data_IF_405422077545
#
_entry.id   IF_405422077545
#
_cell.length_a   1.000
_cell.length_b   1.000
_cell.length_c   1.000
_cell.angle_alpha   90.00
_cell.angle_beta   90.00
_cell.angle_gamma   90.00
#
_symmetry.space_group_name_H-M   'P 1'
#
loop_
_entity.id
_entity.type
_entity.pdbx_description
1 polymer ?
#
# COMPACT_ATOMS: atom_id res chain seq x y z
N UNK A 1 11.18 26.13 6.44
CA UNK A 1 10.00 27.09 6.81
C UNK A 1 8.72 26.40 6.60
N UNK A 2 8.06 25.81 7.56
CA UNK A 2 7.14 25.10 8.05
C UNK A 2 5.98 25.84 7.89
N UNK A 3 5.23 26.09 7.49
CA UNK A 3 3.90 26.64 7.32
C UNK A 3 2.82 25.98 8.69
N UNK A 4 2.84 26.97 9.70
CA UNK A 4 1.94 26.79 10.86
C UNK A 4 0.50 26.12 10.28
N UNK A 5 0.37 25.39 9.96
CA UNK A 5 -1.44 24.75 10.05
C UNK A 5 -2.08 25.36 10.80
N UNK A 6 -3.08 26.37 10.47
CA UNK A 6 -4.16 26.51 11.87
C UNK A 6 -4.90 25.93 11.84
N UNK A 7 -5.37 26.07 13.10
CA UNK A 7 -6.62 25.25 13.72
C UNK A 7 -7.76 24.59 13.01
N UNK A 8 -8.07 26.04 12.21
CA UNK A 8 -9.56 26.09 11.29
C UNK A 8 -8.97 24.71 9.79
N UNK A 9 -7.49 24.89 9.58
CA UNK A 9 -7.12 24.13 8.65
C UNK A 9 -7.37 22.20 8.80
N UNK A 10 -7.21 22.56 9.91
CA UNK A 10 -7.07 20.97 10.72
C UNK A 10 -8.29 20.77 10.77
N UNK A 11 -9.16 21.36 11.46
CA UNK A 11 -10.88 21.06 11.25
C UNK A 11 -11.17 21.02 9.84
N UNK A 12 -10.99 21.55 9.07
CA UNK A 12 -11.84 21.66 7.53
C UNK A 12 -11.13 20.24 6.95
N UNK A 13 -10.07 19.92 7.04
CA UNK A 13 -9.53 18.58 6.35
C UNK A 13 -9.97 17.18 7.34
N UNK A 14 -9.96 17.55 8.82
CA UNK A 14 -10.81 16.50 9.66
C UNK A 14 -12.12 16.33 8.94
N UNK A 15 -13.17 17.15 8.90
CA UNK A 15 -14.37 17.81 8.37
C UNK A 15 -14.22 16.90 7.09
N UNK A 16 -13.20 16.91 6.12
CA UNK A 16 -13.04 16.04 4.60
C UNK A 16 -13.27 14.66 5.27
N UNK A 17 -12.34 14.43 6.05
CA UNK A 17 -11.99 13.04 6.49
C UNK A 17 -13.20 12.50 6.98
N UNK A 18 -14.08 12.82 7.85
CA UNK A 18 -15.57 12.21 8.24
C UNK A 18 -16.99 12.42 7.61
N UNK A 19 -16.74 13.63 6.71
CA UNK A 19 -18.30 13.99 5.78
C UNK A 19 -19.14 12.93 5.27
N UNK A 20 -18.20 12.22 4.93
CA UNK A 20 -18.97 10.50 4.69
C UNK A 20 -19.60 9.86 5.73
N UNK A 21 -19.10 9.42 6.91
CA UNK A 21 -19.90 9.46 8.07
C UNK A 21 -20.97 10.30 8.61
N UNK A 22 -20.54 11.77 8.52
CA UNK A 22 -21.80 12.87 9.25
C UNK A 22 -23.06 12.84 8.36
N UNK A 23 -23.01 12.55 6.80
CA UNK A 23 -23.82 12.21 5.70
C UNK A 23 -24.45 10.95 6.07
N UNK A 24 -23.68 9.70 6.22
CA UNK A 24 -24.69 8.54 6.30
C UNK A 24 -25.01 8.73 7.82
N UNK A 25 -24.82 8.62 9.04
CA UNK A 25 -25.68 9.46 10.28
C UNK A 25 -26.51 10.36 10.17
N UNK A 26 -26.92 11.23 9.21
CA UNK A 26 -27.76 12.02 9.05
C UNK A 26 -28.83 11.61 8.10
N UNK A 27 -28.29 10.82 7.14
CA UNK A 27 -29.58 9.80 6.25
C UNK A 27 -30.10 9.05 7.19
N UNK A 28 -29.50 8.11 7.80
CA UNK A 28 -29.71 7.35 9.13
C UNK A 28 -30.88 7.66 9.54
N UNK A 29 -30.37 8.96 10.80
CA UNK A 29 -31.30 9.45 11.56
C UNK A 29 -32.43 9.36 10.79
N UNK A 30 -32.12 10.66 9.89
CA UNK A 30 -34.04 10.88 8.85
C UNK A 30 -34.57 9.79 8.36
N UNK A 31 -33.89 8.54 7.82
CA UNK A 31 -34.63 7.75 7.47
C UNK A 31 -35.59 6.94 8.57
N UNK A 32 -34.63 6.77 9.96
CA UNK A 32 -35.44 5.98 11.17
C UNK A 32 -36.45 7.17 11.91
N UNK A 33 -36.16 8.07 11.67
CA UNK A 33 -37.36 9.09 12.60
C UNK A 33 -38.49 9.40 11.63
N UNK A 34 -38.24 9.25 10.47
CA UNK A 34 -39.36 8.97 9.57
C UNK A 34 -40.39 7.51 9.73
N UNK A 35 -39.46 6.42 9.43
CA UNK A 35 -40.18 5.20 10.19
C UNK A 35 -40.84 5.23 11.29
N UNK A 36 -40.35 5.70 11.81
CA UNK A 36 -40.80 5.94 13.62
C UNK A 36 -41.84 6.39 13.77
N UNK A 37 -42.40 7.57 13.28
CA UNK A 37 -43.16 8.74 12.61
C UNK A 37 -44.40 7.45 12.31
N UNK A 38 -44.11 6.98 11.20
CA UNK A 38 -44.65 6.59 10.40
C UNK A 38 -45.60 4.88 11.21
N UNK A 39 -44.55 4.22 11.85
CA UNK A 39 -45.02 3.52 12.45
C UNK A 39 -46.06 3.90 14.06
N UNK A 40 -45.34 4.20 14.85
CA UNK A 40 -46.07 4.91 15.70
C UNK A 40 -47.48 5.94 16.21
N UNK A 41 -47.83 6.76 15.15
CA UNK A 41 -48.31 7.41 14.70
C UNK A 41 -48.40 8.99 15.29
N UNK A 42 -46.76 9.25 16.25
CA UNK A 42 -46.24 10.55 16.98
C UNK A 42 -44.78 10.30 17.02
N UNK A 43 -44.27 11.66 16.75
CA UNK A 43 -42.63 11.73 17.40
C UNK A 43 -42.93 12.24 18.57
N UNK A 44 -41.77 11.42 19.00
CA UNK A 44 -41.25 11.91 20.66
C UNK A 44 -40.41 12.71 20.43
N UNK A 45 -39.99 13.43 21.83
CA UNK A 45 -39.45 14.78 22.09
C UNK A 45 -38.06 14.94 21.28
N UNK A 46 -37.79 15.35 20.31
CA UNK A 46 -36.10 15.62 19.84
C UNK A 46 -35.15 15.26 20.93
N UNK A 47 -35.36 15.94 22.46
CA UNK A 47 -34.00 15.76 23.11
C UNK A 47 -34.19 14.34 23.09
N UNK A 48 -35.12 13.40 23.44
CA UNK A 48 -34.62 11.80 23.67
C UNK A 48 -34.11 10.98 22.16
N UNK A 49 -34.87 11.44 21.20
CA UNK A 49 -34.21 10.63 19.95
C UNK A 49 -32.45 11.10 19.93
N UNK A 50 -32.51 12.44 20.24
CA UNK A 50 -30.58 12.46 20.23
C UNK A 50 -30.01 11.91 20.65
N UNK A 51 -30.77 11.88 22.34
CA UNK A 51 -29.60 11.16 23.46
C UNK A 51 -29.71 9.91 23.32
N UNK A 52 -30.30 9.13 22.64
CA UNK A 52 -30.50 7.71 21.97
C UNK A 52 -29.85 6.99 20.80
N UNK A 53 -29.52 8.11 19.92
CA UNK A 53 -29.07 8.28 18.70
C UNK A 53 -27.51 8.49 18.62
N UNK A 54 -27.01 9.36 19.65
CA UNK A 54 -25.65 9.35 20.42
C UNK A 54 -25.10 7.93 20.33
N UNK A 55 -26.08 7.24 21.74
CA UNK A 55 -25.41 6.11 22.64
C UNK A 55 -25.58 4.81 21.40
N UNK A 56 -26.34 4.87 20.34
CA UNK A 56 -26.18 3.99 19.50
C UNK A 56 -24.89 4.37 18.61
N UNK A 57 -24.74 5.60 18.31
CA UNK A 57 -23.48 6.02 17.16
C UNK A 57 -22.11 5.57 17.76
N UNK A 58 -22.26 5.89 19.71
CA UNK A 58 -21.31 5.15 20.26
C UNK A 58 -20.87 3.76 20.59
N UNK A 59 -22.02 3.36 20.42
CA UNK A 59 -21.67 1.59 20.54
C UNK A 59 -21.05 1.08 18.70
N UNK A 60 -21.49 1.87 17.75
CA UNK A 60 -20.87 1.24 16.27
C UNK A 60 -19.00 2.07 16.21
N UNK A 61 -19.28 2.85 17.24
CA UNK A 61 -17.17 2.79 17.05
C UNK A 61 -16.62 2.44 18.09
N UNK A 62 -17.44 1.82 19.68
CA UNK A 62 -16.40 1.32 19.96
C UNK A 62 -16.59 -0.08 20.03
N UNK A 63 -17.80 -0.80 19.40
CA UNK A 63 -17.28 -2.17 18.79
C UNK A 63 -16.57 -2.08 17.49
N UNK A 64 -16.46 -1.59 16.70
CA UNK A 64 -15.50 -1.30 15.77
C UNK A 64 -13.59 -1.09 15.87
N UNK A 65 -13.74 -0.75 17.61
CA UNK A 65 -12.04 -0.86 18.08
C UNK A 65 -12.49 -1.84 18.80
N UNK A 66 -13.25 -2.59 19.36
CA UNK A 66 -13.49 -3.63 19.97
C UNK A 66 -12.55 -4.83 19.45
N UNK A 67 -13.32 -4.53 17.94
CA UNK A 67 -13.05 -5.51 16.84
C UNK A 67 -11.89 -5.45 16.27
N UNK A 68 -11.20 -4.30 16.04
CA UNK A 68 -9.91 -4.10 15.76
C UNK A 68 -8.99 -4.56 17.18
N UNK A 69 -9.29 -4.57 17.93
CA UNK A 69 -8.24 -5.15 19.31
C UNK A 69 -8.63 -6.82 19.60
N UNK A 70 -9.61 -7.12 18.95
CA UNK A 70 -9.85 -8.27 19.27
C UNK A 70 -9.21 -9.62 18.13
N UNK A 71 -8.95 -8.89 17.10
CA UNK A 71 -8.83 -9.72 15.93
C UNK A 71 -7.42 -9.33 15.75
N UNK A 72 -6.69 -8.86 16.17
CA UNK A 72 -5.01 -8.86 16.20
C UNK A 72 -4.23 -10.22 16.08
N UNK A 73 -5.16 -10.99 16.83
CA UNK A 73 -4.30 -12.34 17.53
C UNK A 73 -5.61 -13.32 17.07
N UNK A 74 -5.33 -14.18 16.09
CA UNK A 74 -5.90 -15.40 15.03
C UNK A 74 -6.11 -16.30 16.01
N UNK A 75 -5.24 -16.81 16.99
CA UNK A 75 -5.66 -18.40 18.05
C UNK A 75 -6.61 -17.18 18.86
N UNK A 76 -6.61 -16.38 19.69
CA UNK A 76 -7.05 -15.53 20.72
C UNK A 76 -8.49 -14.92 20.18
N UNK A 77 -9.06 -14.67 19.21
CA UNK A 77 -9.70 -14.11 18.42
C UNK A 77 -11.02 -14.93 18.40
N UNK A 78 -11.12 -16.44 18.18
CA UNK A 78 -12.06 -17.26 18.07
C UNK A 78 -13.06 -17.02 19.63
N UNK A 79 -12.21 -16.90 21.13
CA UNK A 79 -12.90 -16.66 22.59
C UNK A 79 -13.29 -15.09 22.91
N UNK A 80 -12.33 -14.46 22.62
CA UNK A 80 -12.25 -13.42 22.36
C UNK A 80 -13.73 -12.40 21.95
N UNK A 81 -13.62 -12.35 20.96
CA UNK A 81 -14.98 -12.22 20.24
C UNK A 81 -16.40 -12.53 20.82
N UNK A 82 -16.76 -13.35 20.94
CA UNK A 82 -18.22 -13.60 21.37
C UNK A 82 -18.24 -13.25 22.85
N UNK A 83 -16.95 -13.26 23.57
CA UNK A 83 -16.76 -12.76 25.49
C UNK A 83 -17.02 -11.16 25.60
N UNK A 84 -16.45 -10.54 24.06
CA UNK A 84 -16.63 -8.80 23.82
C UNK A 84 -18.06 -8.60 23.26
N UNK A 85 -18.20 -9.33 22.79
CA UNK A 85 -19.92 -9.00 22.27
C UNK A 85 -20.59 -8.88 23.01
N UNK A 86 -20.84 -10.22 24.10
CA UNK A 86 -21.42 -10.61 25.27
C UNK A 86 -21.75 -9.71 25.97
N UNK A 87 -20.36 -9.00 26.48
CA UNK A 87 -20.23 -8.13 27.46
C UNK A 87 -20.72 -6.83 26.95
N UNK A 88 -20.40 -6.42 25.62
CA UNK A 88 -20.75 -4.79 24.79
C UNK A 88 -22.36 -5.07 25.45
N UNK A 89 -22.82 -6.02 24.32
CA UNK A 89 -24.21 -6.42 24.17
C UNK A 89 -25.04 -6.18 26.11
N UNK A 90 -24.68 -6.74 26.83
CA UNK A 90 -24.85 -6.25 28.35
C UNK A 90 -25.04 -5.18 28.47
N UNK A 91 -23.54 -4.58 28.63
CA UNK A 91 -23.37 -3.21 28.83
C UNK A 91 -24.65 -2.06 28.31
N UNK A 92 -24.47 -2.41 26.63
CA UNK A 92 -25.82 -1.31 26.16
C UNK A 92 -27.18 -1.51 26.59
N UNK A 93 -27.56 -2.79 26.90
CA UNK A 93 -28.91 -2.87 27.20
C UNK A 93 -29.08 -1.72 28.85
N UNK A 94 -27.86 -2.54 29.31
CA UNK A 94 -27.82 -1.62 30.76
C UNK A 94 -27.74 0.04 31.12
N UNK A 95 -27.10 0.19 29.81
CA UNK A 95 -26.95 1.72 29.82
C UNK A 95 -28.54 2.58 29.29
N UNK A 96 -28.90 1.92 28.08
CA UNK A 96 -29.88 2.48 27.67
C UNK A 96 -31.38 2.21 28.55
N UNK A 97 -31.14 1.27 30.02
CA UNK A 97 -32.37 0.98 30.98
C UNK A 97 -31.85 2.15 31.76
N UNK A 98 -30.57 2.57 32.17
CA UNK A 98 -30.36 3.17 32.86
C UNK A 98 -30.45 4.71 32.71
N UNK A 99 -30.04 5.43 31.08
CA UNK A 99 -30.75 6.39 30.73
C UNK A 99 -32.40 6.78 30.56
N UNK A 100 -32.89 5.25 30.40
CA UNK A 100 -34.38 5.62 30.60
C UNK A 100 -35.00 5.88 31.71
N UNK A 101 -34.68 5.29 33.10
CA UNK A 101 -35.00 5.46 34.25
C UNK A 101 -34.60 6.58 34.76
N UNK A 102 -33.24 7.48 34.19
CA UNK A 102 -33.34 8.54 34.90
C UNK A 102 -33.91 9.42 33.92
N UNK A 103 -34.36 9.58 32.60
CA UNK A 103 -35.26 10.42 31.50
C UNK A 103 -37.09 10.48 32.20
N UNK A 104 -36.98 8.65 32.83
CA UNK A 104 -38.65 9.02 33.10
C UNK A 104 -38.94 9.79 34.53
N UNK A 105 -37.56 9.77 35.80
CA UNK A 105 -37.43 10.38 37.27
C UNK A 105 -37.37 12.01 36.45
N UNK A 106 -36.56 12.57 35.74
CA UNK A 106 -36.16 13.95 35.54
C UNK A 106 -37.11 15.12 34.81
N UNK A 107 -37.47 14.07 33.42
CA UNK A 107 -37.99 14.67 32.38
C UNK A 107 -39.52 14.52 32.35
N UNK A 108 -40.39 13.66 33.01
CA UNK A 108 -41.84 13.25 32.67
C UNK A 108 -42.26 13.23 31.23
N UNK A 109 -41.32 13.10 30.51
CA UNK A 109 -41.13 13.23 28.71
C UNK A 109 -42.01 11.86 28.11
N UNK A 110 -41.88 10.82 28.87
CA UNK A 110 -43.07 9.98 28.70
C UNK A 110 -44.18 9.43 28.96
N UNK A 111 -45.16 9.53 27.53
CA UNK A 111 -45.90 9.63 27.41
C UNK A 111 -47.24 8.13 27.34
N UNK A 112 -46.14 7.29 26.82
CA UNK A 112 -46.57 6.32 26.86
C UNK A 112 -45.73 5.02 27.53
N UNK A 113 -46.71 4.41 28.39
CA UNK A 113 -46.48 2.91 29.25
C UNK A 113 -45.49 1.98 28.33
N UNK A 114 -44.71 1.59 29.30
CA UNK A 114 -43.57 0.99 29.02
C UNK A 114 -44.48 0.20 28.31
N UNK A 115 -44.18 -0.48 27.53
CA UNK A 115 -44.36 -1.70 26.89
C UNK A 115 -43.88 -3.03 27.60
N UNK A 116 -44.42 -4.17 27.33
CA UNK A 116 -43.89 -5.36 28.14
C UNK A 116 -42.35 -5.22 28.26
N UNK A 117 -42.29 -5.64 29.25
CA UNK A 117 -40.46 -5.41 29.56
C UNK A 117 -39.62 -7.04 28.30
N UNK A 118 -40.45 -7.48 28.05
CA UNK A 118 -39.92 -8.63 27.12
C UNK A 118 -39.75 -8.03 25.69
N UNK A 119 -41.21 -7.19 25.14
CA UNK A 119 -41.05 -6.56 24.18
C UNK A 119 -40.06 -5.54 23.73
N UNK A 120 -39.79 -4.57 24.99
CA UNK A 120 -38.71 -3.38 24.80
C UNK A 120 -37.42 -4.60 25.02
N UNK A 121 -36.94 -5.45 25.42
CA UNK A 121 -36.00 -6.10 25.35
C UNK A 121 -35.24 -6.71 24.37
N UNK A 122 -36.31 -6.63 23.55
CA UNK A 122 -35.89 -7.32 21.90
C UNK A 122 -35.83 -6.42 21.18
N UNK A 123 -36.52 -5.02 21.41
CA UNK A 123 -36.09 -3.72 20.82
C UNK A 123 -34.81 -3.48 20.28
N UNK A 124 -34.22 -3.47 22.12
CA UNK A 124 -33.04 -2.74 21.97
C UNK A 124 -31.67 -3.96 21.68
N UNK A 125 -31.96 -5.23 22.04
CA UNK A 125 -31.33 -6.32 21.33
C UNK A 125 -31.10 -6.06 19.39
N UNK A 126 -32.28 -6.01 19.29
CA UNK A 126 -32.23 -6.28 17.44
C UNK A 126 -31.49 -4.42 17.13
N UNK A 127 -32.08 -3.73 17.71
CA UNK A 127 -30.79 -2.61 17.17
C UNK A 127 -29.35 -2.75 17.90
N UNK A 128 -29.16 -3.65 18.76
CA UNK A 128 -28.02 -3.48 19.09
C UNK A 128 -27.04 -4.68 18.22
N UNK A 129 -27.98 -5.81 17.84
CA UNK A 129 -27.09 -6.77 17.10
C UNK A 129 -27.39 -6.19 15.19
N UNK A 130 -28.67 -4.97 14.88
CA UNK A 130 -28.05 -4.08 13.76
C UNK A 130 -26.63 -3.14 13.78
N UNK A 131 -26.68 -2.97 14.75
CA UNK A 131 -25.20 -1.70 14.77
C UNK A 131 -23.85 -2.44 14.55
N UNK A 132 -23.94 -3.22 15.59
CA UNK A 132 -23.07 -4.99 15.40
C UNK A 132 -22.27 -5.17 14.09
N UNK A 133 -24.25 -5.59 13.37
CA UNK A 133 -23.45 -5.97 11.90
C UNK A 133 -23.11 -4.84 11.68
N UNK A 134 -23.33 -3.92 11.09
CA UNK A 134 -23.25 -2.54 9.87
C UNK A 134 -21.25 -2.17 10.72
N UNK A 135 -20.94 -2.29 12.38
CA UNK A 135 -20.13 -2.60 12.51
C UNK A 135 -18.83 -3.49 12.78
N UNK A 136 -19.33 -4.86 12.06
CA UNK A 136 -18.27 -5.97 11.49
C UNK A 136 -18.16 -5.59 10.42
N UNK A 137 -18.79 -5.15 9.57
CA UNK A 137 -18.87 -5.11 8.66
C UNK A 137 -18.12 -4.04 7.87
N UNK A 138 -18.07 -2.49 8.34
CA UNK A 138 -17.61 -1.25 8.73
C UNK A 138 -16.04 -1.64 8.61
N UNK A 139 -15.75 -2.75 10.13
CA UNK A 139 -13.75 -2.88 10.04
C UNK A 139 -13.69 -3.66 9.27
N UNK A 140 -14.20 -4.77 8.73
CA UNK A 140 -13.77 -5.79 7.80
C UNK A 140 -13.60 -5.53 6.43
N UNK A 141 -14.22 -4.17 5.65
CA UNK A 141 -14.04 -3.55 4.90
C UNK A 141 -12.82 -2.97 4.98
N UNK A 142 -12.86 -1.86 5.77
CA UNK A 142 -11.59 -0.80 6.10
C UNK A 142 -9.84 -1.88 5.86
N UNK A 143 -10.12 -3.08 7.52
CA UNK A 143 -9.18 -4.23 7.08
C UNK A 143 -9.05 -4.65 5.58
N UNK A 144 -9.91 -5.20 5.22
CA UNK A 144 -9.61 -5.48 3.59
C UNK A 144 -9.09 -4.43 2.78
N UNK A 145 -9.27 -3.42 2.68
CA UNK A 145 -9.12 -2.03 1.75
C UNK A 145 -7.84 -1.29 2.34
N UNK A 146 -6.68 -1.72 3.31
CA UNK A 146 -5.73 -1.55 4.12
C UNK A 146 -4.78 -2.61 3.53
N UNK A 147 -5.41 -3.70 3.82
CA UNK A 147 -4.46 -4.94 3.75
C UNK A 147 -4.57 -5.11 1.95
N UNK A 148 -5.04 -4.65 0.86
CA UNK A 148 -4.71 -5.25 0.03
C UNK A 148 -4.04 -3.94 -0.65
N UNK A 149 -3.84 -2.83 0.05
CA UNK A 149 -3.08 -1.35 0.10
C UNK A 149 -1.57 -1.91 0.02
N UNK A 150 -1.56 -2.39 1.72
CA UNK A 150 -0.45 -2.86 1.61
C UNK A 150 0.12 -3.80 1.35
N UNK A 151 -0.48 -4.88 0.37
CA UNK A 151 0.24 -5.96 -0.16
C UNK A 151 0.87 -5.02 -1.73
N UNK A 152 -0.11 -4.72 -2.39
CA UNK A 152 0.31 -3.59 -3.47
C UNK A 152 1.48 -2.86 -3.01
N UNK A 153 1.73 -2.13 -2.05
CA UNK A 153 3.09 -1.53 -1.80
C UNK A 153 3.90 -2.51 -1.91
N UNK A 154 4.18 -3.63 -0.77
CA UNK A 154 5.04 -4.27 -1.02
C UNK A 154 5.54 -5.21 -2.16
N UNK A 155 4.28 -5.33 -2.95
CA UNK A 155 4.73 -5.92 -4.61
C UNK A 155 5.43 -5.28 -5.45
N UNK A 156 4.93 -3.98 -5.60
CA UNK A 156 5.64 -2.61 -6.08
C UNK A 156 6.87 -2.71 -5.54
N UNK A 157 7.41 -2.74 -4.48
CA UNK A 157 8.84 -2.67 -4.38
C UNK A 157 9.35 -3.81 -4.47
N UNK A 158 9.19 -5.10 -4.68
CA UNK A 158 9.31 -5.98 -4.57
C UNK A 158 9.82 -6.15 -6.45
N UNK A 159 8.74 -5.51 -6.91
CA UNK A 159 9.36 -5.50 -8.46
C UNK A 159 10.44 -4.44 -8.18
N UNK A 160 10.42 -3.09 -8.50
CA UNK A 160 11.95 -2.31 -8.20
C UNK A 160 12.75 -2.45 -7.59
N UNK A 161 12.97 -4.14 -6.51
CA UNK A 161 13.91 -4.42 -6.38
C UNK A 161 14.63 -5.64 -7.68
N UNK A 162 13.88 -5.71 -8.08
CA UNK A 162 14.29 -6.58 -8.95
C UNK A 162 14.71 -6.08 -10.05
N UNK A 163 14.16 -5.32 -10.75
CA UNK A 163 14.24 -4.24 -11.42
C UNK A 163 15.84 -3.62 -11.73
N UNK A 164 16.45 -2.77 -10.44
CA UNK A 164 17.51 -2.42 -9.90
C UNK A 164 18.43 -3.24 -9.79
N UNK A 165 18.32 -4.62 -9.25
CA UNK A 165 19.60 -6.02 -8.69
C UNK A 165 19.78 -6.57 -10.46
N UNK A 166 18.34 -6.18 -11.31
CA UNK A 166 18.87 -7.01 -13.00
C UNK A 166 19.94 -5.77 -14.04
N UNK A 167 19.35 -4.59 -13.44
CA UNK A 167 20.17 -3.34 -13.89
C UNK A 167 21.80 -3.56 -13.18
N UNK A 168 21.73 -3.76 -12.30
CA UNK A 168 23.67 -3.91 -11.20
C UNK A 168 24.11 -5.24 -11.98
N UNK A 169 23.80 -6.09 -12.30
CA UNK A 169 23.76 -7.07 -12.55
C UNK A 169 24.44 -6.89 -14.28
N UNK A 170 23.46 -6.25 -15.26
CA UNK A 170 23.96 -5.84 -16.45
C UNK A 170 25.22 -4.67 -16.71
N UNK A 171 25.07 -4.00 -15.16
CA UNK A 171 26.41 -3.02 -15.19
C UNK A 171 27.73 -3.82 -14.87
N UNK A 172 27.43 -4.85 -14.10
CA UNK A 172 28.63 -5.81 -13.87
C UNK A 172 29.25 -6.46 -14.74
N UNK A 173 28.03 -7.11 -15.47
CA UNK A 173 28.88 -7.85 -16.67
C UNK A 173 29.65 -7.02 -17.97
N UNK A 174 29.13 -5.80 -18.01
CA UNK A 174 29.57 -4.61 -19.08
C UNK A 174 30.80 -4.24 -18.62
N UNK A 175 31.12 -3.95 -17.13
CA UNK A 175 32.29 -3.64 -16.82
C UNK A 175 33.25 -4.89 -16.83
N UNK A 176 33.08 -5.98 -16.33
CA UNK A 176 33.46 -7.53 -16.44
C UNK A 176 34.17 -7.67 -18.23
N UNK A 177 33.52 -7.36 -18.58
CA UNK A 177 33.62 -7.29 -20.29
C UNK A 177 34.59 -6.29 -20.99
N UNK A 178 34.62 -5.01 -19.91
CA UNK A 178 35.43 -4.17 -20.34
C UNK A 178 36.66 -3.89 -19.87
N UNK A 179 36.83 -4.78 -18.76
CA UNK A 179 38.18 -5.03 -18.38
C UNK A 179 38.86 -6.19 -18.46
N UNK A 180 38.64 -7.29 -18.89
CA UNK A 180 39.09 -7.97 -19.74
C UNK A 180 39.35 -7.45 -21.42
N UNK A 181 38.84 -6.59 -22.09
CA UNK A 181 39.01 -6.32 -23.11
C UNK A 181 40.05 -4.91 -22.64
N UNK A 182 40.22 -3.95 -21.66
CA UNK A 182 41.32 -3.53 -21.53
C UNK A 182 42.67 -4.35 -21.10
N UNK A 183 42.14 -5.77 -20.73
CA UNK A 183 43.95 -6.39 -20.44
C UNK A 183 44.74 -6.64 -21.82
N UNK A 184 43.79 -6.63 -22.72
CA UNK A 184 44.46 -7.38 -24.15
C UNK A 184 44.96 -6.19 -24.63
N UNK A 185 46.44 -6.10 -24.55
CA UNK A 185 47.43 -5.13 -24.80
C UNK A 185 47.20 -5.61 -26.52
N UNK A 186 46.80 -4.23 -26.99
CA UNK A 186 46.71 -4.75 -28.58
C UNK A 186 47.87 -4.21 -29.30
N UNK A 187 48.81 -3.40 -28.65
CA UNK A 187 50.49 -3.52 -28.99
C UNK A 187 50.71 -4.38 -29.25
N UNK A 188 50.65 -5.69 -27.90
CA UNK A 188 51.86 -6.46 -27.78
C UNK A 188 51.60 -7.42 -28.50
N UNK A 189 49.68 -7.89 -28.61
CA UNK A 189 49.16 -8.67 -29.62
C UNK A 189 49.73 -8.33 -31.31
N UNK A 190 49.63 -7.21 -31.79
CA UNK A 190 49.95 -6.40 -33.17
C UNK A 190 51.35 -6.54 -32.92
N UNK A 191 52.14 -6.58 -32.23
CA UNK A 191 53.78 -6.72 -32.34
C UNK A 191 54.10 -8.68 -32.23
N UNK A 192 53.30 -9.53 -31.59
CA UNK A 192 53.11 -10.52 -31.50
C UNK A 192 53.09 -11.13 -33.32
N UNK A 193 51.79 -10.87 -33.88
CA UNK A 193 51.33 -10.96 -35.25
C UNK A 193 52.47 -10.47 -35.91
N UNK A 194 52.88 -9.24 -36.09
CA UNK A 194 53.74 -8.99 -37.06
C UNK A 194 55.15 -9.68 -36.79
N UNK A 195 55.83 -9.80 -35.98
CA UNK A 195 57.27 -10.85 -35.53
C UNK A 195 56.70 -12.11 -36.03
N UNK A 196 55.60 -12.93 -36.03
CA UNK A 196 55.11 -13.78 -36.69
C UNK A 196 55.27 -13.87 -38.01
N UNK A 197 54.44 -12.98 -38.70
CA UNK A 197 54.65 -12.99 -39.99
C UNK A 197 55.43 -12.64 -40.56
N UNK A 198 56.75 -11.69 -39.93
CA UNK A 198 57.70 -11.96 -40.97
C UNK A 198 59.10 -12.76 -41.32
N UNK A 199 58.42 -14.19 -39.44
CA UNK A 199 59.16 -14.74 -39.58
C UNK A 199 58.57 -16.06 -40.72
N UNK A 200 57.40 -16.04 -41.25
CA UNK A 200 56.56 -16.86 -42.20
C UNK A 200 57.08 -16.21 -43.32
N UNK A 201 56.79 -15.32 -43.92
CA UNK A 201 56.90 -14.69 -45.24
C UNK A 201 58.10 -15.08 -46.03
N UNK A 202 59.09 -15.63 -45.58
CA UNK A 202 59.60 -16.01 -46.35
C UNK A 202 59.54 -17.53 -46.49
N UNK A 203 59.03 -18.38 -45.98
CA UNK A 203 58.86 -19.93 -46.02
C UNK A 203 57.37 -20.56 -46.41
N UNK A 204 56.30 -19.16 -46.52
CA UNK A 204 55.55 -20.05 -46.69
C UNK A 204 53.92 -18.50 -47.01
N UNK A 205 53.65 -18.25 -48.00
CA UNK A 205 53.19 -16.85 -48.62
C UNK A 205 51.53 -17.43 -48.18
N UNK A 206 50.96 -18.49 -48.03
CA UNK A 206 49.67 -19.01 -47.58
C UNK A 206 50.12 -18.96 -45.80
N UNK A 207 51.14 -19.23 -45.21
CA UNK A 207 50.78 -19.02 -43.37
C UNK A 207 51.18 -17.19 -43.19
N UNK A 208 51.50 -17.07 -44.29
CA UNK A 208 51.80 -15.02 -43.86
C UNK A 208 50.28 -14.95 -44.21
N UNK A 209 50.19 -15.01 -45.22
CA UNK A 209 48.44 -14.28 -45.37
C UNK A 209 47.32 -14.47 -44.43
N UNK A 210 47.52 -15.87 -44.04
CA UNK A 210 46.74 -16.33 -42.69
C UNK A 210 46.90 -15.58 -41.43
N UNK A 211 48.46 -15.11 -41.33
CA UNK A 211 48.36 -14.42 -40.20
C UNK A 211 48.09 -12.62 -40.45
N UNK A 212 47.78 -12.54 -41.30
CA UNK A 212 47.36 -10.69 -41.64
C UNK A 212 46.05 -11.09 -41.78
N UNK A 213 45.59 -12.01 -42.17
CA UNK A 213 43.40 -12.18 -41.90
C UNK A 213 43.34 -12.05 -40.64
N UNK A 214 44.35 -13.03 -39.41
CA UNK A 214 43.80 -12.81 -38.25
C UNK A 214 44.11 -11.61 -37.77
N UNK A 215 45.31 -10.95 -37.92
CA UNK A 215 45.53 -8.86 -37.62
C UNK A 215 44.40 -8.49 -37.86
N UNK A 216 43.66 -8.73 -38.86
CA UNK A 216 42.52 -7.96 -39.35
C UNK A 216 41.04 -8.29 -39.15
N UNK A 217 41.05 -9.38 -38.45
CA UNK A 217 39.79 -9.85 -37.59
C UNK A 217 39.78 -9.16 -36.32
N UNK A 218 41.41 -9.54 -35.73
CA UNK A 218 41.64 -8.43 -34.53
C UNK A 218 40.96 -7.26 -34.38
N UNK A 219 41.45 -6.08 -35.19
CA UNK A 219 41.25 -5.09 -35.72
C UNK A 219 39.49 -4.60 -35.65
N UNK A 220 39.01 -5.77 -36.23
CA UNK A 220 37.55 -5.37 -36.53
C UNK A 220 37.11 -5.36 -35.33
N UNK A 221 37.31 -5.97 -34.08
CA UNK A 221 36.86 -6.39 -32.97
C UNK A 221 36.79 -4.86 -32.49
N UNK A 222 35.25 -3.98 -32.45
CA UNK A 222 35.26 -2.92 -32.09
C UNK A 222 36.07 -2.28 -30.49
N UNK A 223 36.87 -1.00 -31.12
CA UNK A 223 37.84 -0.43 -29.80
C UNK A 223 36.91 -0.19 -28.36
N UNK A 224 37.02 -0.16 -27.47
CA UNK A 224 36.27 0.73 -26.33
C UNK A 224 36.75 2.38 -26.95
N UNK A 225 36.06 3.12 -26.85
CA UNK A 225 36.35 4.71 -27.45
C UNK A 225 38.30 4.85 -26.99
N UNK A 226 38.57 5.06 -27.68
CA UNK A 226 39.92 5.30 -27.35
C UNK A 226 39.81 6.82 -28.71
N UNK A 227 39.45 7.95 -28.18
CA UNK A 227 39.51 8.95 -28.51
C UNK A 227 40.49 9.70 -28.88
N UNK A 228 42.11 9.02 -29.37
CA UNK A 228 43.13 10.04 -29.21
C UNK A 228 43.87 8.79 -30.60
N UNK A 229 44.39 8.94 -31.48
CA UNK A 229 45.68 8.67 -31.93
C UNK A 229 45.35 7.87 -32.49
N UNK A 230 44.60 7.69 -34.01
CA UNK A 230 44.45 6.54 -34.84
C UNK A 230 45.16 7.65 -36.03
N UNK A 231 45.67 8.56 -35.74
CA UNK A 231 46.40 9.30 -37.06
C UNK A 231 48.08 9.17 -37.40
N UNK A 232 48.68 8.77 -35.80
CA UNK A 232 50.01 8.58 -35.98
C UNK A 232 49.99 7.03 -37.15
N UNK A 233 48.99 6.08 -37.09
CA UNK A 233 49.66 4.83 -37.72
C UNK A 233 48.96 4.88 -39.15
N UNK A 234 47.70 5.65 -39.45
CA UNK A 234 47.51 5.59 -40.65
C UNK A 234 48.73 6.53 -41.68
N UNK A 235 49.80 7.17 -40.78
CA UNK A 235 50.99 8.23 -40.98
C UNK A 235 51.98 7.15 -41.69
N UNK A 236 51.93 5.96 -41.11
CA UNK A 236 53.45 4.96 -41.14
C UNK A 236 52.97 3.99 -42.05
N UNK A 237 51.60 3.58 -42.50
CA UNK A 237 51.51 2.81 -43.44
C UNK A 237 51.70 3.40 -44.55
N UNK A 238 51.22 4.70 -44.78
CA UNK A 238 51.67 5.58 -46.25
C UNK A 238 52.86 5.47 -46.44
N UNK A 239 53.66 5.61 -45.67
CA UNK A 239 54.98 5.65 -45.77
C UNK A 239 55.78 4.62 -45.84
N UNK A 240 55.19 3.26 -45.96
CA UNK A 240 55.63 2.10 -46.10
C UNK A 240 55.19 1.35 -47.50
N UNK A 241 54.81 2.33 -48.17
CA UNK A 241 54.49 1.85 -49.60
C UNK A 241 55.27 2.73 -50.05
N UNK A 242 56.47 3.25 -50.42
CA UNK A 242 57.41 4.17 -51.10
C UNK A 242 58.32 3.44 -51.02
#
# INVERSE_FOLDING_TARGET
MNSLTGPFQIFSSMLKKYQIHLIAWAVFIFWESVIIGLIYGQFGNFSNYAIHYTLNISIFYVHAHVLMLSLKNPKQAFWKLPVFMFLETIFFVGLIYGVDTLLFKYTHVFSKEMGEPLTRALTVLWRCLFFMFFGTGYYFLISFINTKAEKERIERQRFRILLEKEKTEKELVQSRNAFLKAQINPHLLFNTLEFVYQKFKHHSQKDAEAMLYLADIMRMLPPPMIRANTSIWARRLRNAQI
#
